data_IF_963145794057
#
_entry.id   IF_963145794057
#
_cell.length_a   1.000
_cell.length_b   1.000
_cell.length_c   1.000
_cell.angle_alpha   90.00
_cell.angle_beta   90.00
_cell.angle_gamma   90.00
#
_symmetry.space_group_name_H-M   'P 1'
#
loop_
_entity.id
_entity.type
_entity.pdbx_description
1 polymer ?
#
# COMPACT_ATOMS: atom_id res chain seq x y z
N UNK A 1 -23.83 10.05 -3.52
CA UNK A 1 -22.69 11.06 -3.19
C UNK A 1 -21.50 9.61 -2.87
N UNK A 2 -21.89 8.84 -2.08
CA UNK A 2 -20.94 8.14 -1.40
C UNK A 2 -20.59 6.84 -2.67
N UNK A 3 -21.65 6.39 -3.02
CA UNK A 3 -21.46 5.20 -4.37
C UNK A 3 -20.62 5.71 -5.22
N UNK A 4 -21.10 6.93 -5.59
CA UNK A 4 -20.44 7.76 -7.10
C UNK A 4 -18.94 8.19 -6.75
N UNK A 5 -18.46 8.37 -5.46
CA UNK A 5 -17.24 8.36 -5.10
C UNK A 5 -16.33 6.93 -5.13
N UNK A 6 -17.07 6.17 -4.25
CA UNK A 6 -16.25 4.84 -4.64
C UNK A 6 -15.93 4.13 -5.57
N UNK A 7 -17.20 4.64 -7.06
CA UNK A 7 -16.54 4.77 -8.56
C UNK A 7 -16.07 5.24 -9.44
N UNK A 8 -15.78 6.44 -8.54
CA UNK A 8 -14.66 7.55 -9.30
C UNK A 8 -13.50 7.32 -8.52
N UNK A 9 -13.46 7.08 -7.35
CA UNK A 9 -11.72 7.08 -6.87
C UNK A 9 -11.42 5.90 -6.05
N UNK A 10 -12.58 4.73 -6.87
CA UNK A 10 -12.24 3.73 -6.19
C UNK A 10 -12.53 2.95 -5.13
N UNK A 11 -12.44 3.91 -4.08
CA UNK A 11 -12.62 3.19 -2.57
C UNK A 11 -13.45 4.71 -1.55
N UNK A 12 -14.28 4.67 -0.67
CA UNK A 12 -14.05 5.75 0.33
C UNK A 12 -14.03 5.20 1.71
N UNK A 13 -13.52 6.05 2.39
CA UNK A 13 -13.63 5.69 4.15
C UNK A 13 -14.28 6.75 4.32
N UNK A 14 -14.63 6.89 5.83
CA UNK A 14 -15.66 7.33 6.61
C UNK A 14 -15.41 9.31 6.65
N UNK A 15 -14.42 9.46 6.71
CA UNK A 15 -13.77 10.44 6.60
C UNK A 15 -13.90 11.57 5.30
N UNK A 16 -13.65 10.72 4.13
CA UNK A 16 -14.10 11.43 2.75
C UNK A 16 -15.35 10.93 2.57
N UNK A 17 -16.55 10.08 2.91
CA UNK A 17 -17.64 10.43 2.83
C UNK A 17 -18.37 11.54 4.04
N UNK A 18 -17.59 11.87 4.99
CA UNK A 18 -18.17 12.73 5.65
C UNK A 18 -17.93 13.94 4.85
N UNK A 19 -16.55 14.54 4.01
CA UNK A 19 -16.02 15.77 3.43
C UNK A 19 -17.36 15.75 1.98
N UNK A 20 -17.18 14.73 1.83
CA UNK A 20 -18.25 14.54 0.23
C UNK A 20 -19.79 15.12 0.81
N UNK A 21 -20.13 14.81 1.67
CA UNK A 21 -21.88 14.46 2.16
C UNK A 21 -21.98 15.66 3.09
N UNK A 22 -22.86 16.47 2.59
CA UNK A 22 -23.14 17.75 3.63
C UNK A 22 -23.91 17.28 4.99
N UNK A 23 -23.99 16.26 4.89
CA UNK A 23 -24.81 15.40 5.99
C UNK A 23 -23.77 15.16 7.26
N UNK A 24 -24.20 14.96 8.35
CA UNK A 24 -24.14 14.51 9.98
C UNK A 24 -23.22 13.68 10.19
N UNK A 25 -22.29 13.78 10.74
CA UNK A 25 -21.23 11.99 10.35
C UNK A 25 -22.12 10.92 11.16
N UNK A 26 -22.52 11.11 12.19
CA UNK A 26 -23.96 9.79 12.60
C UNK A 26 -24.79 9.37 10.80
N UNK A 27 -25.22 9.89 10.43
CA UNK A 27 -25.85 9.92 9.14
C UNK A 27 -24.96 8.51 8.07
N UNK A 28 -23.90 9.09 8.06
CA UNK A 28 -22.66 8.73 7.19
C UNK A 28 -22.59 7.17 7.59
N UNK A 29 -22.06 7.26 9.06
CA UNK A 29 -22.20 5.80 9.74
C UNK A 29 -23.32 5.00 9.45
N UNK A 30 -24.68 5.63 9.80
CA UNK A 30 -26.19 4.63 9.37
C UNK A 30 -25.78 4.46 7.93
N UNK A 31 -25.74 5.04 7.02
CA UNK A 31 -25.49 4.89 5.76
C UNK A 31 -24.58 3.66 5.12
N UNK A 32 -23.30 3.33 5.72
CA UNK A 32 -22.57 2.61 5.28
C UNK A 32 -23.02 0.79 5.59
N UNK A 33 -23.56 0.63 6.39
CA UNK A 33 -24.01 -0.73 6.80
C UNK A 33 -25.17 -0.98 5.81
N UNK A 34 -25.92 -0.15 6.03
CA UNK A 34 -27.10 -0.07 4.41
C UNK A 34 -26.86 -0.26 3.20
N UNK A 35 -25.31 0.38 2.59
CA UNK A 35 -24.68 0.37 1.14
C UNK A 35 -24.19 -0.90 1.17
N UNK A 36 -24.04 -1.46 2.00
CA UNK A 36 -23.22 -2.71 2.07
C UNK A 36 -24.25 -4.23 2.05
N UNK A 37 -25.41 -3.93 2.79
CA UNK A 37 -26.71 -4.85 3.02
C UNK A 37 -27.24 -5.14 2.02
N UNK A 38 -26.95 -3.77 1.02
CA UNK A 38 -27.90 -4.05 -0.15
C UNK A 38 -26.91 -4.01 -1.40
N UNK A 39 -25.69 -4.87 -1.26
CA UNK A 39 -24.62 -5.15 -2.03
C UNK A 39 -24.38 -4.00 -2.92
N UNK A 40 -24.35 -2.54 -2.67
CA UNK A 40 -23.93 -1.86 -3.38
C UNK A 40 -22.13 -1.37 -3.22
N UNK A 41 -22.12 -1.67 -1.51
CA UNK A 41 -20.50 -1.20 -1.82
C UNK A 41 -19.78 -2.58 -0.61
N UNK A 42 -18.83 -3.44 -0.97
CA UNK A 42 -18.20 -4.27 -0.13
C UNK A 42 -17.06 -3.42 0.89
N UNK A 43 -17.11 -3.96 2.32
CA UNK A 43 -16.25 -2.95 3.34
C UNK A 43 -15.22 -3.82 3.47
N UNK A 44 -14.00 -3.28 3.40
CA UNK A 44 -12.90 -3.96 3.74
C UNK A 44 -12.12 -2.77 5.18
N UNK A 45 -11.31 -3.65 5.45
CA UNK A 45 -10.32 -3.13 7.20
C UNK A 45 -11.24 -3.42 8.08
N UNK A 46 -10.73 -2.72 9.43
CA UNK A 46 -11.36 -3.19 10.48
C UNK A 46 -11.19 -1.60 11.66
N UNK A 47 -12.43 -1.59 11.92
CA UNK A 47 -12.72 -0.58 13.65
C UNK A 47 -12.81 0.77 12.65
N UNK A 48 -11.45 1.74 13.18
CA UNK A 48 -11.02 2.95 12.31
C UNK A 48 -10.79 3.02 11.05
N UNK A 49 -10.26 1.75 10.69
CA UNK A 49 -9.62 1.93 8.80
C UNK A 49 -10.69 1.59 8.37
N UNK A 50 -11.39 1.31 8.42
CA UNK A 50 -12.98 0.54 7.46
C UNK A 50 -13.21 1.74 6.16
N UNK A 51 -12.62 0.85 5.13
CA UNK A 51 -13.08 1.60 3.66
C UNK A 51 -14.06 1.13 3.08
N UNK A 52 -14.80 1.43 1.77
CA UNK A 52 -15.75 0.81 1.00
C UNK A 52 -15.56 0.51 -0.35
N UNK A 53 -15.50 0.00 -1.08
CA UNK A 53 -15.34 -0.35 -2.40
C UNK A 53 -16.25 -0.62 -3.09
N UNK A 54 -16.78 -0.75 -4.44
CA UNK A 54 -17.65 -1.54 -5.66
C UNK A 54 -17.06 -2.81 -4.98
N UNK A 55 -18.59 -3.62 -5.26
CA UNK A 55 -18.19 -4.84 -5.64
C UNK A 55 -17.31 -5.01 -6.76
N UNK A 56 -16.30 -6.28 -6.76
CA UNK A 56 -15.27 -6.02 -7.89
C UNK A 56 -14.44 -5.19 -7.92
N UNK A 57 -14.23 -3.87 -7.08
CA UNK A 57 -12.94 -3.41 -6.87
C UNK A 57 -12.25 -3.38 -5.97
N UNK A 58 -12.21 -4.28 -5.24
CA UNK A 58 -11.48 -4.24 -4.33
C UNK A 58 -10.30 -3.92 -3.96
N UNK A 59 -9.70 -3.04 -3.60
CA UNK A 59 -8.62 -2.66 -3.23
C UNK A 59 -7.62 -3.94 -2.82
N UNK A 60 -6.08 -3.89 -3.16
CA UNK A 60 -5.29 -4.87 -3.42
C UNK A 60 -5.22 -5.03 -1.54
N UNK A 61 -5.44 -5.83 -0.30
CA UNK A 61 -4.65 -5.68 0.60
C UNK A 61 -3.02 -6.00 0.66
N UNK A 62 -2.53 -5.21 1.91
CA UNK A 62 -0.79 -5.46 1.78
C UNK A 62 -0.53 -7.05 1.89
N UNK A 63 -1.75 -8.12 2.72
CA UNK A 63 -1.98 -9.55 2.94
C UNK A 63 -2.09 -10.28 1.37
N UNK A 64 -2.75 -9.67 0.78
CA UNK A 64 -2.99 -10.45 -0.33
C UNK A 64 -2.01 -10.19 -1.49
N UNK A 65 -1.36 -8.73 -1.57
CA UNK A 65 -0.08 -8.35 -2.55
C UNK A 65 1.24 -9.42 -1.94
N UNK A 66 1.17 -9.46 -0.77
CA UNK A 66 2.68 -10.08 -0.51
C UNK A 66 2.34 -12.20 -0.81
N UNK A 67 0.69 -12.51 -0.12
CA UNK A 67 0.82 -13.51 -0.04
C UNK A 67 0.51 -14.15 -1.24
N UNK A 68 0.36 -13.73 -2.30
CA UNK A 68 0.22 -14.20 -3.90
C UNK A 68 1.92 -14.51 -4.11
N UNK A 69 2.48 -13.35 -3.68
CA UNK A 69 4.18 -13.77 -3.75
C UNK A 69 4.88 -15.33 -2.73
N UNK A 70 4.11 -16.05 -1.70
CA UNK A 70 4.22 -16.90 -1.03
C UNK A 70 3.59 -18.09 -1.62
N UNK A 71 2.27 -17.68 -2.25
CA UNK A 71 1.64 -18.54 -2.91
C UNK A 71 2.30 -19.43 -4.12
N UNK A 72 3.39 -19.06 -5.11
CA UNK A 72 4.08 -19.61 -5.55
C UNK A 72 5.16 -20.20 -5.35
N UNK A 73 5.36 -20.39 -3.57
CA UNK A 73 6.08 -21.32 -2.91
C UNK A 73 5.91 -22.69 -2.48
N UNK A 74 4.33 -22.89 -2.76
CA UNK A 74 3.30 -24.07 -2.05
C UNK A 74 3.07 -25.19 -3.26
N UNK A 75 4.01 -25.03 -4.13
CA UNK A 75 3.28 -26.35 -4.91
C UNK A 75 4.16 -27.82 -3.84
N UNK A 76 2.66 -28.50 -3.45
CA UNK A 76 2.29 -29.69 -3.43
C UNK A 76 2.82 -30.44 -2.04
N UNK A 77 1.96 -30.55 -1.72
CA UNK A 77 0.75 -31.56 -0.84
C UNK A 77 -0.22 -31.95 -0.84
N UNK A 78 -0.42 -32.68 -1.07
CA UNK A 78 -2.53 -33.26 -1.52
C UNK A 78 -2.82 -33.14 -0.16
N UNK A 79 -4.09 -32.84 -0.18
CA UNK A 79 -5.48 -33.42 -0.11
C UNK A 79 -6.99 -33.29 -0.85
N UNK A 80 -7.46 -33.60 -1.41
CA UNK A 80 -8.70 -33.62 -2.28
C UNK A 80 -9.64 -33.16 -1.39
N UNK A 81 -10.72 -32.06 -1.04
CA UNK A 81 -12.09 -32.54 -1.92
C UNK A 81 -12.69 -31.29 -1.76
N UNK A 82 -12.90 -30.56 -3.05
CA UNK A 82 -14.92 -30.31 -3.03
C UNK A 82 -14.68 -28.37 -3.27
N UNK A 83 -15.62 -28.08 -4.28
CA UNK A 83 -16.34 -26.94 -4.44
C UNK A 83 -15.51 -26.22 -5.71
N UNK A 84 -15.46 -26.41 -6.69
CA UNK A 84 -15.96 -25.38 -8.25
C UNK A 84 -16.17 -24.35 -8.49
N UNK A 85 -15.92 -23.73 -9.34
CA UNK A 85 -15.95 -21.73 -9.80
C UNK A 85 -15.88 -21.25 -10.16
N UNK A 86 -14.75 -20.52 -10.76
CA UNK A 86 -15.02 -19.39 -11.44
C UNK A 86 -13.89 -19.39 -12.28
N UNK A 87 -13.87 -19.58 -13.49
CA UNK A 87 -12.37 -19.02 -13.92
C UNK A 87 -11.61 -17.60 -14.46
N UNK A 88 -10.62 -17.68 -14.04
CA UNK A 88 -9.62 -16.38 -14.95
C UNK A 88 -8.65 -17.36 -15.46
N UNK A 89 -8.87 -17.49 -17.04
CA UNK A 89 -7.86 -18.03 -17.76
C UNK A 89 -6.39 -16.78 -17.81
N UNK A 90 -5.64 -16.94 -17.38
CA UNK A 90 -4.24 -16.53 -17.87
C UNK A 90 -3.49 -17.77 -18.65
N UNK A 91 -3.62 -17.29 -19.65
CA UNK A 91 -2.67 -18.29 -20.81
C UNK A 91 -1.32 -18.29 -20.77
N UNK A 92 -0.92 -19.72 -20.22
CA UNK A 92 0.68 -19.85 -20.13
C UNK A 92 1.13 -19.56 -21.54
N UNK A 93 2.77 -18.73 -21.67
CA UNK A 93 3.34 -19.05 -22.92
C UNK A 93 4.81 -18.71 -22.09
N UNK A 94 5.38 -20.00 -21.70
CA UNK A 94 6.81 -19.70 -21.40
C UNK A 94 8.21 -19.11 -21.91
N UNK A 95 9.26 -20.02 -21.30
CA UNK A 95 9.97 -20.35 -20.50
C UNK A 95 11.05 -19.36 -19.95
N UNK A 96 11.83 -19.12 -19.10
CA UNK A 96 13.62 -19.60 -18.73
C UNK A 96 13.37 -19.58 -16.71
N UNK A 97 13.72 -21.03 -16.55
CA UNK A 97 14.07 -21.33 -15.26
C UNK A 97 15.55 -20.23 -14.76
N UNK A 98 15.71 -19.77 -14.10
CA UNK A 98 16.55 -19.54 -12.96
C UNK A 98 16.19 -18.44 -12.09
N UNK A 99 16.29 -19.11 -11.06
CA UNK A 99 17.14 -18.37 -9.17
C UNK A 99 16.02 -17.52 -9.01
N UNK A 100 15.62 -18.50 -7.59
CA UNK A 100 15.15 -17.95 -6.87
C UNK A 100 14.60 -16.22 -6.35
N UNK A 101 14.10 -15.42 -7.10
CA UNK A 101 13.41 -13.89 -6.75
C UNK A 101 12.14 -13.97 -7.82
N UNK A 102 11.27 -15.05 -7.44
CA UNK A 102 9.65 -14.72 -8.30
C UNK A 102 9.20 -13.50 -7.27
N UNK A 103 8.92 -12.30 -8.19
CA UNK A 103 8.36 -11.21 -7.54
C UNK A 103 9.75 -10.21 -7.11
N UNK A 104 10.42 -10.09 -7.50
CA UNK A 104 11.47 -8.91 -6.96
C UNK A 104 12.34 -8.46 -8.47
N UNK A 105 12.68 -7.37 -8.62
CA UNK A 105 13.16 -6.68 -9.83
C UNK A 105 15.03 -7.08 -9.80
N UNK A 106 15.56 -6.39 -10.38
CA UNK A 106 17.42 -6.07 -10.89
C UNK A 106 17.62 -5.79 -8.88
N UNK A 107 16.81 -4.66 -8.77
CA UNK A 107 17.22 -3.98 -7.52
C UNK A 107 16.93 -4.02 -6.03
N UNK A 108 16.22 -5.57 -6.34
CA UNK A 108 15.41 -6.06 -4.95
C UNK A 108 13.67 -5.52 -4.54
N UNK A 109 13.39 -5.03 -5.50
CA UNK A 109 12.30 -4.79 -4.92
C UNK A 109 10.59 -5.41 -5.24
N UNK A 110 10.06 -5.74 -4.52
CA UNK A 110 9.18 -6.01 -5.02
C UNK A 110 8.13 -5.73 -5.96
N UNK A 111 7.81 -6.56 -6.82
CA UNK A 111 6.56 -6.12 -7.80
C UNK A 111 5.38 -7.21 -7.98
N UNK A 112 4.40 -6.40 -7.72
CA UNK A 112 3.17 -7.09 -8.13
C UNK A 112 2.26 -6.90 -8.81
N UNK A 113 1.73 -7.61 -9.74
CA UNK A 113 -0.05 -7.29 -10.34
C UNK A 113 -0.59 -6.04 -10.25
N UNK A 114 -1.16 -6.14 -8.68
CA UNK A 114 -1.72 -5.32 -8.07
C UNK A 114 -1.54 -3.59 -7.79
N UNK A 115 0.04 -3.61 -7.91
CA UNK A 115 0.30 -2.39 -7.84
C UNK A 115 1.11 -1.90 -9.04
N UNK A 116 0.58 -0.55 -9.17
CA UNK A 116 1.34 0.09 -10.21
C UNK A 116 2.52 0.68 -10.08
N UNK A 117 3.62 0.30 -9.05
CA UNK A 117 4.85 0.59 -8.93
C UNK A 117 5.46 -0.48 -7.98
N UNK A 118 7.38 -0.66 -7.90
CA UNK A 118 7.73 -1.41 -7.35
C UNK A 118 7.79 -1.01 -6.16
N UNK A 119 7.91 -2.17 -4.70
CA UNK A 119 7.45 -1.85 -3.56
C UNK A 119 9.12 -1.70 -2.93
N UNK A 120 9.36 -1.14 -1.96
CA UNK A 120 10.43 -1.80 -1.30
C UNK A 120 9.84 -1.84 0.24
N UNK A 121 10.07 -3.34 0.56
CA UNK A 121 9.48 -3.59 1.57
C UNK A 121 10.89 -3.93 2.88
N UNK A 122 12.43 -4.40 2.25
CA UNK A 122 13.11 -4.86 3.08
C UNK A 122 13.92 -4.42 2.45
N UNK A 123 15.52 -3.56 3.44
CA UNK A 123 16.70 -3.30 2.79
C UNK A 123 17.60 -4.08 2.19
N UNK A 124 17.52 -5.47 3.09
CA UNK A 124 18.67 -6.41 3.26
C UNK A 124 18.44 -7.38 2.07
N UNK A 125 17.00 -7.13 1.05
CA UNK A 125 17.03 -7.87 -0.23
C UNK A 125 16.97 -7.05 -1.67
N UNK A 126 17.34 -5.51 -0.96
CA UNK A 126 18.32 -4.82 -1.98
C UNK A 126 19.51 -5.03 -2.53
N UNK A 127 19.82 -4.51 -3.60
CA UNK A 127 20.91 -4.64 -4.43
C UNK A 127 21.92 -3.80 -3.99
N UNK A 128 23.44 -3.62 -3.28
CA UNK A 128 24.23 -3.15 -2.38
C UNK A 128 24.44 -1.80 -3.26
N UNK A 129 24.35 -1.60 -4.14
CA UNK A 129 24.78 -0.41 -5.06
C UNK A 129 23.06 0.76 -4.51
N UNK A 130 21.71 -0.11 -5.05
CA UNK A 130 20.80 0.50 -4.81
C UNK A 130 20.17 1.22 -3.73
N UNK A 131 21.12 -0.01 -2.67
CA UNK A 131 21.27 0.30 -0.97
C UNK A 131 21.70 1.56 -0.73
N UNK A 132 23.18 1.88 -1.22
CA UNK A 132 24.07 2.96 -1.21
C UNK A 132 23.32 4.07 -1.56
N UNK A 133 23.00 3.81 -2.47
CA UNK A 133 21.95 5.50 -3.22
C UNK A 133 21.03 6.24 -2.62
N UNK A 134 20.43 5.13 -1.75
CA UNK A 134 19.16 5.09 -0.88
C UNK A 134 19.80 5.61 0.63
N UNK A 135 20.66 5.20 1.38
CA UNK A 135 21.28 5.28 2.07
C UNK A 135 22.69 6.80 2.26
N UNK A 136 22.64 7.42 1.10
CA UNK A 136 23.48 8.49 0.94
C UNK A 136 22.03 9.46 0.50
N UNK A 137 21.05 9.56 0.01
CA UNK A 137 20.14 10.31 0.22
C UNK A 137 19.13 10.34 1.77
N UNK A 138 19.69 9.43 2.26
CA UNK A 138 18.95 9.79 3.57
C UNK A 138 20.32 9.60 4.42
N UNK A 139 21.41 10.39 4.07
CA UNK A 139 22.65 10.40 4.75
C UNK A 139 22.72 11.87 6.07
N UNK A 140 21.93 13.25 5.30
CA UNK A 140 21.48 14.11 5.94
C UNK A 140 20.47 14.11 7.44
N UNK A 141 19.64 13.02 7.05
CA UNK A 141 19.21 12.74 8.18
C UNK A 141 19.45 11.68 9.19
N UNK A 142 20.37 11.52 8.89
CA UNK A 142 21.69 10.60 10.12
C UNK A 142 22.45 12.14 10.62
N UNK A 143 23.33 12.41 9.75
CA UNK A 143 23.98 13.51 10.48
C UNK A 143 23.04 14.51 11.15
N UNK A 144 22.58 15.02 10.59
CA UNK A 144 21.46 15.82 11.50
C UNK A 144 20.52 15.58 12.99
N UNK A 145 20.38 15.75 14.13
CA UNK A 145 19.99 15.24 14.71
C UNK A 145 18.51 16.06 15.01
N UNK A 146 18.57 17.26 14.20
CA UNK A 146 17.36 18.08 14.05
C UNK A 146 17.13 18.71 13.09
N UNK A 147 16.49 18.06 11.58
CA UNK A 147 16.18 18.50 10.69
C UNK A 147 14.63 19.49 10.09
N UNK A 148 15.23 20.82 9.59
CA UNK A 148 13.87 21.04 9.39
C UNK A 148 13.27 20.65 8.71
N UNK A 149 12.07 20.51 8.93
CA UNK A 149 10.75 20.07 8.21
C UNK A 149 10.70 19.65 6.78
N UNK A 150 11.40 20.91 6.25
CA UNK A 150 10.83 21.40 5.11
C UNK A 150 12.11 20.34 3.89
N UNK A 151 13.33 20.55 4.75
CA UNK A 151 14.35 19.20 3.61
C UNK A 151 13.81 17.93 4.34
N UNK A 152 13.37 17.34 5.37
CA UNK A 152 12.55 16.15 5.56
C UNK A 152 11.72 15.52 4.35
N UNK A 153 11.10 16.96 3.96
CA UNK A 153 9.75 16.71 3.46
C UNK A 153 10.51 16.25 1.50
N UNK A 154 11.55 17.19 1.56
CA UNK A 154 11.99 17.19 0.08
C UNK A 154 12.50 15.64 -0.07
N UNK A 155 13.32 15.36 1.35
CA UNK A 155 13.81 13.90 1.04
C UNK A 155 13.28 12.74 1.24
N UNK A 156 11.94 13.04 1.43
CA UNK A 156 10.84 11.86 1.59
C UNK A 156 10.11 11.90 0.16
N UNK A 157 9.80 12.49 -0.60
CA UNK A 157 9.71 12.89 -1.42
C UNK A 157 10.79 12.22 -2.91
N UNK A 158 11.84 12.28 -2.65
CA UNK A 158 13.26 11.77 -3.63
C UNK A 158 12.87 10.55 -3.29
N UNK A 159 13.01 9.71 -1.61
CA UNK A 159 12.79 8.66 -1.48
C UNK A 159 11.76 7.78 -1.97
N UNK A 160 10.95 8.18 -2.00
CA UNK A 160 9.47 8.11 -2.74
C UNK A 160 9.51 7.68 -4.13
N UNK A 161 10.38 8.14 -4.94
CA UNK A 161 10.22 9.35 -6.25
C UNK A 161 10.16 7.27 -7.21
N UNK A 162 8.92 7.15 -8.17
CA UNK A 162 9.30 5.76 -9.12
C UNK A 162 9.16 4.41 -8.16
N UNK A 163 8.66 4.47 -6.68
CA UNK A 163 8.60 3.28 -6.03
C UNK A 163 7.78 3.67 -4.57
N UNK A 164 7.12 2.56 -4.10
CA UNK A 164 6.69 2.51 -2.91
C UNK A 164 7.84 2.26 -1.89
N UNK A 165 7.74 3.17 -1.13
CA UNK A 165 8.85 2.49 0.13
C UNK A 165 7.99 2.58 1.82
N UNK A 166 8.41 1.64 2.48
CA UNK A 166 7.59 1.24 3.74
C UNK A 166 8.37 1.96 5.08
N UNK A 167 7.32 2.07 5.56
CA UNK A 167 7.34 3.10 6.80
C UNK A 167 8.79 2.29 7.67
N UNK A 168 8.41 1.01 7.52
CA UNK A 168 9.48 0.14 8.13
C UNK A 168 10.94 0.31 7.86
N UNK A 169 11.59 0.76 6.59
CA UNK A 169 12.36 1.09 5.83
C UNK A 169 12.97 2.42 6.07
N UNK A 170 11.65 3.15 5.76
CA UNK A 170 12.00 4.68 6.50
C UNK A 170 12.44 4.89 7.70
N UNK A 171 12.11 3.88 8.76
CA UNK A 171 13.22 4.34 10.25
C UNK A 171 14.26 3.75 10.10
N UNK A 172 14.73 2.92 9.40
CA UNK A 172 16.13 2.30 9.12
C UNK A 172 17.00 3.14 8.42
N UNK A 173 16.30 3.75 7.38
CA UNK A 173 17.23 4.66 6.31
C UNK A 173 17.43 5.81 6.95
N UNK A 174 16.30 6.59 7.84
CA UNK A 174 15.92 7.76 8.61
C UNK A 174 16.63 7.94 9.75
N UNK A 175 16.66 7.12 10.45
CA UNK A 175 17.09 6.54 11.90
C UNK A 175 15.98 7.38 13.05
N UNK A 176 14.79 7.07 11.96
CA UNK A 176 13.65 7.73 12.88
C UNK A 176 12.55 7.25 13.38
N UNK A 177 12.12 7.10 14.75
CA UNK A 177 10.74 5.73 14.73
C UNK A 177 9.85 6.06 13.65
N UNK A 178 9.10 4.65 12.94
CA UNK A 178 8.28 5.11 11.83
C UNK A 178 6.89 5.64 12.55
N UNK A 179 6.59 5.87 14.06
CA UNK A 179 5.60 6.82 14.20
C UNK A 179 5.70 8.28 13.96
N UNK A 180 6.91 8.41 14.10
CA UNK A 180 7.14 10.05 14.23
C UNK A 180 7.40 10.20 12.93
N UNK A 181 7.77 9.76 11.96
CA UNK A 181 7.87 9.78 10.57
C UNK A 181 6.32 9.73 9.88
N UNK A 182 5.37 9.00 10.44
CA UNK A 182 4.21 8.67 10.46
C UNK A 182 3.39 10.28 10.68
N UNK A 183 3.53 10.22 11.55
CA UNK A 183 2.47 11.93 12.26
C UNK A 183 3.17 13.07 11.74
N UNK A 184 4.07 13.25 11.55
CA UNK A 184 4.91 14.30 11.48
C UNK A 184 5.42 14.83 9.95
N UNK A 185 5.01 13.96 8.89
CA UNK A 185 5.27 14.43 7.67
C UNK A 185 4.76 13.18 6.57
N UNK A 186 4.58 11.90 6.92
CA UNK A 186 3.59 11.16 5.70
C UNK A 186 2.20 12.04 5.61
N UNK A 187 1.52 12.04 6.94
CA UNK A 187 0.08 12.09 7.04
C UNK A 187 0.05 13.57 6.67
N UNK A 188 0.39 14.86 7.00
CA UNK A 188 0.85 16.37 6.48
C UNK A 188 1.12 15.82 4.66
N UNK A 189 1.77 15.35 4.14
CA UNK A 189 2.02 14.63 2.25
C UNK A 189 0.77 14.53 1.38
N UNK A 190 0.21 12.96 2.52
CA UNK A 190 -0.65 12.61 2.13
C UNK A 190 -1.95 13.76 1.71
N UNK A 191 -2.32 14.75 3.25
CA UNK A 191 -3.13 15.39 2.85
C UNK A 191 -3.00 16.09 2.01
N UNK A 192 -1.96 17.41 1.75
CA UNK A 192 -1.60 17.84 0.87
C UNK A 192 -1.50 17.13 -0.63
N UNK A 193 -1.52 16.36 -0.97
CA UNK A 193 -1.54 15.24 -2.12
C UNK A 193 -0.17 15.50 -2.99
N UNK A 194 0.59 15.40 -1.86
CA UNK A 194 2.45 14.83 -2.27
C UNK A 194 2.67 13.73 -2.49
N UNK A 195 2.09 12.53 -1.55
CA UNK A 195 2.39 11.51 -1.35
C UNK A 195 1.58 10.71 -1.43
N UNK A 196 0.92 9.44 -1.79
CA UNK A 196 -0.20 8.69 -2.40
C UNK A 196 0.66 6.94 -1.47
N UNK A 197 -0.76 6.84 -0.80
CA UNK A 197 -0.43 5.27 0.17
C UNK A 197 -0.66 3.98 -0.80
N UNK A 198 0.05 3.03 -0.80
CA UNK A 198 0.08 1.65 -1.40
C UNK A 198 -1.26 1.04 -1.24
N UNK A 199 -1.93 1.05 0.17
CA UNK A 199 -2.80 0.31 0.84
C UNK A 199 -3.90 1.23 1.58
N UNK A 200 -4.51 2.04 0.42
CA UNK A 200 -4.96 3.16 0.99
C UNK A 200 -6.81 2.88 2.24
N UNK A 201 -6.77 1.50 1.84
CA UNK A 201 -7.67 0.48 2.49
C UNK A 201 -7.27 0.26 3.97
N UNK A 202 -5.82 -0.15 4.56
CA UNK A 202 -5.25 -0.29 5.65
C UNK A 202 -3.92 0.96 5.85
N UNK A 203 -5.05 1.90 6.31
CA UNK A 203 -3.55 3.55 6.60
C UNK A 203 -2.61 3.01 7.70
N UNK A 204 -3.03 2.13 8.57
CA UNK A 204 -2.44 2.18 9.83
C UNK A 204 -0.92 0.37 9.75
N UNK A 205 -1.36 -0.20 8.57
CA UNK A 205 -0.91 -1.27 8.56
C UNK A 205 0.63 -0.99 8.68
N UNK A 206 1.20 -2.16 9.41
CA UNK A 206 2.94 -2.10 8.89
C UNK A 206 3.69 -2.09 8.08
N UNK A 207 2.93 -2.74 6.73
CA UNK A 207 3.57 -2.71 5.18
C UNK A 207 2.65 -1.91 4.37
N UNK A 208 2.38 -0.69 4.95
CA UNK A 208 1.80 0.33 4.35
C UNK A 208 3.19 0.91 3.47
N UNK A 209 2.71 1.39 2.32
CA UNK A 209 3.85 1.85 1.68
C UNK A 209 3.67 3.41 0.96
N UNK A 210 4.47 4.22 0.97
CA UNK A 210 4.26 5.31 0.52
C UNK A 210 5.22 5.45 -0.66
N UNK A 211 4.35 6.49 -2.10
CA UNK A 211 5.24 6.78 -3.18
C UNK A 211 4.59 8.46 -3.80
N UNK A 212 5.00 8.96 -4.48
CA UNK A 212 5.24 10.45 -4.91
C UNK A 212 3.64 10.56 -5.80
N UNK A 213 2.64 11.29 -5.31
CA UNK A 213 1.28 11.35 -6.04
C UNK A 213 1.50 11.55 -7.43
#
# INVERSE_FOLDING_TARGET
>A
MIVITAATEGWVNHERACQLTSRHSRDVTLAFPKLVDKGFLVASGEKRDKSYSLPGMELPSPEEVFANALSSTSDLTHNAQDLTHSGINLTHSDPDLVDSHQGRDEYGRFISQLLDKPFIDDLDVLSDGFRDELEALAAPSREHRRLEVGVMKELLVQLCDGHYLSVAVMEILLRRKAQSIRQNYLKPMVDSKQLKLAFPNKPNSPRQGYTLS
#
